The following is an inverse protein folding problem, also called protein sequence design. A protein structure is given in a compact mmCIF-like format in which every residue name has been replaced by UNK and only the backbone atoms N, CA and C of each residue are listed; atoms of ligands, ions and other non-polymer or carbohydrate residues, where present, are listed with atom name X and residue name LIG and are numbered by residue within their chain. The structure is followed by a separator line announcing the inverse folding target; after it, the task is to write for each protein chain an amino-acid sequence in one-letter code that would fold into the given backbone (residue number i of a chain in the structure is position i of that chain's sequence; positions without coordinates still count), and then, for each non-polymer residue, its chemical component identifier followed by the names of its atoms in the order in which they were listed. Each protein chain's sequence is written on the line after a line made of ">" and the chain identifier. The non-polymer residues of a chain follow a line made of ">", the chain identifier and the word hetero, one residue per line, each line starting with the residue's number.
data_IF_837447648457
#
_entry.id   IF_837447648457
#
_cell.length_a   1.000
_cell.length_b   1.000
_cell.length_c   1.000
_cell.angle_alpha   90.00
_cell.angle_beta   90.00
_cell.angle_gamma   90.00
#
_symmetry.space_group_name_H-M   'P 1'
#
loop_
_entity.id
_entity.type
_entity.pdbx_description
1 polymer ?
#
# COMPACT_ATOMS: atom_id res chain seq x y z
N UNK A 1 -26.12 8.21 -17.35
CA UNK A 1 -25.45 7.07 -17.20
C UNK A 1 -24.46 7.81 -15.78
N UNK A 2 -24.68 7.36 -14.62
CA UNK A 2 -23.63 7.39 -13.60
C UNK A 2 -21.97 7.19 -13.91
N UNK A 3 -21.60 8.17 -14.12
CA UNK A 3 -19.94 8.13 -14.38
C UNK A 3 -19.29 7.17 -13.17
N UNK A 4 -18.15 6.26 -13.60
CA UNK A 4 -17.66 5.22 -12.92
C UNK A 4 -16.40 6.66 -12.19
N UNK A 5 -15.96 6.06 -11.16
CA UNK A 5 -14.60 6.60 -10.07
C UNK A 5 -13.97 6.95 -10.89
N UNK A 6 -13.08 6.14 -11.42
CA UNK A 6 -11.71 6.32 -12.11
C UNK A 6 -12.21 7.43 -13.22
N UNK A 7 -13.35 7.49 -14.07
CA UNK A 7 -13.56 8.66 -15.12
C UNK A 7 -13.64 10.20 -14.08
N UNK A 8 -14.12 9.85 -13.27
CA UNK A 8 -14.48 10.94 -12.14
C UNK A 8 -13.58 11.84 -11.90
N UNK A 9 -12.34 11.00 -11.26
CA UNK A 9 -11.08 11.32 -10.85
C UNK A 9 -10.49 12.02 -11.98
N UNK A 10 -10.58 11.13 -12.85
CA UNK A 10 -9.28 12.10 -14.31
C UNK A 10 -10.16 12.98 -14.64
N UNK A 11 -11.00 13.31 -14.98
CA UNK A 11 -11.69 14.50 -15.42
C UNK A 11 -11.48 15.60 -14.29
N UNK A 12 -11.76 15.42 -13.14
CA UNK A 12 -11.54 16.28 -12.05
C UNK A 12 -9.67 17.14 -12.27
N UNK A 13 -8.66 15.89 -12.79
CA UNK A 13 -7.50 15.66 -12.69
C UNK A 13 -7.14 17.55 -13.36
N UNK A 14 -7.75 16.69 -14.86
CA UNK A 14 -7.96 17.73 -15.65
C UNK A 14 -8.14 18.98 -16.20
N UNK A 15 -9.15 18.84 -15.06
CA UNK A 15 -10.31 20.79 -15.04
C UNK A 15 -9.55 21.35 -13.52
N UNK A 16 -9.01 20.48 -12.92
CA UNK A 16 -7.72 21.23 -12.09
C UNK A 16 -6.40 21.79 -12.64
N UNK A 17 -5.99 21.09 -13.13
CA UNK A 17 -4.95 21.26 -13.34
C UNK A 17 -4.28 21.37 -14.86
N UNK A 18 -5.09 20.96 -15.88
CA UNK A 18 -4.91 20.90 -16.97
C UNK A 18 -3.80 20.49 -17.93
N UNK A 19 -3.89 20.25 -19.39
CA UNK A 19 -3.10 19.29 -19.58
C UNK A 19 -1.56 19.50 -19.85
N UNK A 20 -1.18 20.99 -19.82
CA UNK A 20 0.39 20.99 -19.71
C UNK A 20 0.32 22.40 -18.49
N UNK A 21 1.63 22.42 -18.06
CA UNK A 21 2.48 23.30 -17.00
C UNK A 21 3.53 23.42 -16.95
N UNK A 22 3.84 24.47 -17.31
CA UNK A 22 5.75 24.59 -16.90
C UNK A 22 6.47 23.41 -17.48
N UNK A 23 6.28 23.50 -18.75
CA UNK A 23 6.81 22.37 -19.58
C UNK A 23 6.49 20.83 -19.53
N UNK A 24 5.54 20.46 -18.18
CA UNK A 24 4.82 19.08 -18.02
C UNK A 24 3.90 19.19 -19.00
N UNK A 25 3.95 18.03 -19.64
CA UNK A 25 2.56 17.64 -20.47
C UNK A 25 1.83 16.47 -19.35
N UNK A 26 0.69 16.54 -18.99
CA UNK A 26 -0.13 15.23 -19.08
C UNK A 26 0.04 14.12 -20.05
N UNK A 27 0.28 12.83 -18.91
CA UNK A 27 -0.68 11.89 -19.99
C UNK A 27 -1.86 11.26 -18.50
N UNK A 28 -2.28 10.89 -19.21
CA UNK A 28 -3.66 10.45 -18.99
C UNK A 28 -4.98 9.61 -19.60
N UNK A 29 -5.30 8.38 -19.64
CA UNK A 29 -6.24 7.58 -19.93
C UNK A 29 -7.60 7.74 -19.77
N UNK A 30 -8.19 7.67 -20.90
CA UNK A 30 -9.78 7.46 -20.96
C UNK A 30 -10.15 5.97 -20.01
N UNK A 31 -11.38 5.88 -19.38
CA UNK A 31 -11.59 4.40 -18.90
C UNK A 31 -12.12 3.53 -20.06
N UNK A 32 -11.35 2.04 -19.82
CA UNK A 32 -11.67 1.34 -20.53
C UNK A 32 -10.47 0.87 -21.55
N UNK A 33 -9.61 1.85 -21.33
CA UNK A 33 -8.19 1.54 -22.48
C UNK A 33 -7.41 1.06 -20.77
N UNK A 34 -6.47 -0.23 -21.91
CA UNK A 34 -5.32 -0.51 -21.07
C UNK A 34 -4.21 0.08 -21.31
N UNK A 35 -3.93 1.47 -21.60
CA UNK A 35 -2.66 2.60 -21.94
C UNK A 35 -1.67 2.48 -20.48
N UNK A 36 -2.71 2.92 -19.48
CA UNK A 36 -1.76 2.84 -17.94
C UNK A 36 -1.53 2.28 -17.76
N UNK A 37 -1.78 0.62 -17.44
CA UNK A 37 -1.12 -0.72 -17.85
C UNK A 37 0.36 -0.47 -18.40
N UNK A 38 0.31 -0.15 -19.24
CA UNK A 38 1.58 -0.11 -19.69
C UNK A 38 2.73 0.54 -19.24
N UNK A 39 4.11 0.35 -19.30
CA UNK A 39 5.32 0.99 -19.01
C UNK A 39 5.28 2.10 -19.04
N UNK A 40 5.75 3.13 -18.63
CA UNK A 40 6.21 4.55 -18.65
C UNK A 40 6.93 4.81 -20.27
N UNK A 41 7.86 3.96 -20.22
CA UNK A 41 8.58 4.03 -21.15
C UNK A 41 8.16 3.53 -22.35
N UNK A 42 6.77 2.74 -22.76
CA UNK A 42 6.35 2.53 -23.89
C UNK A 42 5.10 3.67 -23.80
N UNK A 43 4.84 4.78 -23.11
CA UNK A 43 4.21 5.74 -22.98
C UNK A 43 3.15 5.39 -22.08
N UNK A 44 2.99 4.56 -21.30
CA UNK A 44 2.25 4.36 -20.18
C UNK A 44 2.09 5.04 -19.28
N UNK A 45 1.37 4.27 -17.89
CA UNK A 45 1.47 5.00 -16.71
C UNK A 45 2.27 3.77 -15.47
N UNK A 46 2.34 2.75 -15.81
CA UNK A 46 2.94 1.68 -15.01
C UNK A 46 4.38 1.70 -14.86
N UNK A 47 5.37 1.88 -13.68
CA UNK A 47 6.36 2.26 -13.61
C UNK A 47 7.42 0.46 -12.79
N UNK A 48 8.11 0.69 -13.52
CA UNK A 48 9.00 -0.53 -13.30
C UNK A 48 10.62 -0.15 -12.00
N UNK A 49 10.24 -0.73 -10.90
CA UNK A 49 11.52 -1.20 -10.52
C UNK A 49 12.09 -2.20 -9.83
N UNK A 50 13.49 -2.17 -10.77
CA UNK A 50 14.15 -3.66 -10.61
C UNK A 50 13.54 -4.61 -11.67
N UNK A 51 12.83 -5.43 -10.78
CA UNK A 51 11.86 -6.49 -11.86
C UNK A 51 10.34 -6.66 -11.96
N UNK A 52 10.11 -5.50 -10.69
CA UNK A 52 8.42 -4.94 -10.32
C UNK A 52 8.05 -3.60 -10.83
N UNK A 53 6.70 -4.28 -11.32
CA UNK A 53 6.21 -3.38 -11.84
C UNK A 53 4.82 -2.72 -11.26
N UNK A 54 5.02 -1.54 -10.75
CA UNK A 54 3.98 -1.24 -10.15
C UNK A 54 3.20 0.26 -11.23
N UNK A 55 1.91 0.45 -10.34
CA UNK A 55 1.44 1.92 -11.16
C UNK A 55 -0.27 0.94 -11.92
N UNK A 56 -0.54 1.47 -12.88
CA UNK A 56 -1.76 1.76 -13.76
C UNK A 56 -2.44 3.34 -13.06
N UNK A 57 -1.25 3.96 -12.90
CA UNK A 57 -1.36 5.47 -12.32
C UNK A 57 -2.90 5.89 -12.98
N UNK A 58 -3.40 6.44 -12.42
CA UNK A 58 -4.76 7.53 -12.79
C UNK A 58 -4.11 8.97 -14.28
N UNK A 59 -3.19 9.13 -13.55
CA UNK A 59 -2.22 10.41 -14.45
C UNK A 59 -0.64 10.29 -14.04
N UNK A 60 -0.30 11.02 -14.90
CA UNK A 60 1.23 11.39 -14.38
C UNK A 60 2.08 12.67 -15.44
N UNK A 61 2.68 13.52 -15.28
CA UNK A 61 3.20 14.27 -15.82
C UNK A 61 4.68 14.34 -15.77
N UNK A 62 5.35 14.79 -17.07
CA UNK A 62 6.25 14.56 -18.48
C UNK A 62 6.79 15.45 -18.70
N UNK A 63 8.29 16.01 -19.01
CA UNK A 63 8.84 17.27 -19.38
C UNK A 63 9.57 16.44 -19.99
N UNK A 64 10.27 17.43 -21.24
CA UNK A 64 10.91 16.86 -22.49
C UNK A 64 12.76 17.53 -22.35
N UNK A 65 13.12 16.49 -21.97
CA UNK A 65 15.01 16.66 -22.06
C UNK A 65 15.56 15.95 -23.09
N UNK A 66 16.38 16.55 -24.00
CA UNK A 66 17.04 15.69 -24.42
C UNK A 66 16.44 14.65 -25.60
N UNK A 67 14.98 15.15 -26.01
CA UNK A 67 13.78 14.34 -26.96
C UNK A 67 13.60 13.18 -26.56
N UNK A 68 13.93 13.33 -24.80
CA UNK A 68 13.06 12.26 -23.93
C UNK A 68 12.05 12.76 -22.90
N UNK A 69 10.73 11.88 -22.71
CA UNK A 69 10.04 12.22 -21.76
C UNK A 69 10.56 11.79 -20.44
N UNK A 70 11.15 12.70 -19.51
CA UNK A 70 11.00 12.22 -18.18
C UNK A 70 9.84 12.41 -17.56
N UNK A 71 9.31 10.92 -16.41
CA UNK A 71 8.60 11.52 -15.24
C UNK A 71 8.95 12.46 -14.47
N UNK A 72 7.98 13.14 -13.63
CA UNK A 72 8.06 14.27 -12.63
C UNK A 72 7.02 13.52 -11.50
N UNK A 73 5.78 13.57 -11.86
CA UNK A 73 4.55 13.40 -10.84
C UNK A 73 4.13 11.74 -11.19
N UNK A 74 3.66 10.82 -10.86
CA UNK A 74 3.05 9.74 -11.11
C UNK A 74 2.03 9.78 -9.43
N UNK A 75 0.60 10.37 -10.08
CA UNK A 75 -0.63 10.18 -9.52
C UNK A 75 -1.72 8.90 -9.62
N UNK A 76 -1.91 8.13 -8.46
CA UNK A 76 -2.90 7.49 -8.26
C UNK A 76 -3.92 8.39 -7.57
N UNK A 77 -5.81 8.62 -7.91
CA UNK A 77 -6.50 8.55 -7.55
C UNK A 77 -7.40 7.54 -6.96
N UNK A 78 -8.65 8.37 -5.98
CA UNK A 78 -9.58 7.58 -5.50
C UNK A 78 -10.58 8.34 -5.35
N UNK A 79 -11.69 7.93 -4.91
CA UNK A 79 -12.84 8.60 -4.30
C UNK A 79 -13.33 7.55 -3.07
N UNK A 80 -12.42 7.06 -2.56
CA UNK A 80 -12.54 6.55 -1.53
C UNK A 80 -13.52 7.38 -0.49
N UNK A 81 -13.29 8.33 -0.42
CA UNK A 81 -13.48 9.30 1.12
C UNK A 81 -15.36 9.73 0.77
N UNK A 82 -15.48 9.73 -0.56
CA UNK A 82 -17.03 9.96 -0.52
C UNK A 82 -17.62 8.52 -0.93
N UNK A 83 -17.39 7.40 -0.57
CA UNK A 83 -18.02 5.66 -0.33
C UNK A 83 -17.74 5.45 0.68
N UNK A 84 -17.44 6.14 1.82
CA UNK A 84 -17.50 5.66 3.05
C UNK A 84 -16.46 4.84 3.46
N UNK A 85 -15.41 4.86 2.44
CA UNK A 85 -14.15 3.56 2.86
C UNK A 85 -13.48 4.45 4.05
N UNK A 86 -13.41 3.55 5.24
CA UNK A 86 -12.28 3.65 6.31
C UNK A 86 -11.47 2.47 6.49
N UNK A 87 -10.12 3.05 7.36
CA UNK A 87 -9.40 1.94 7.93
C UNK A 87 -8.87 1.36 6.56
N UNK A 88 -8.12 0.24 6.73
CA UNK A 88 -7.31 -0.53 5.80
C UNK A 88 -7.82 -0.23 4.59
N UNK A 89 -8.82 -0.07 4.28
CA UNK A 89 -9.80 0.04 3.32
C UNK A 89 -8.58 1.32 2.38
N UNK A 90 -8.44 2.14 3.17
CA UNK A 90 -7.90 3.70 2.17
C UNK A 90 -6.16 3.25 1.85
N UNK A 91 -5.66 1.89 2.04
CA UNK A 91 -4.40 1.75 2.14
C UNK A 91 -3.99 0.99 0.50
N UNK A 92 -5.32 0.16 0.10
CA UNK A 92 -5.02 -0.53 -0.65
C UNK A 92 -4.65 -0.05 -2.29
N UNK A 93 -4.93 1.06 -2.51
CA UNK A 93 -4.40 1.61 -3.71
C UNK A 93 -2.84 2.68 -3.49
N UNK A 94 -2.36 2.17 -2.43
CA UNK A 94 -0.51 3.18 -2.05
C UNK A 94 0.33 2.66 -3.16
N UNK A 95 0.16 0.99 -3.34
CA UNK A 95 1.12 0.54 -3.91
C UNK A 95 0.79 1.17 -5.66
N UNK A 96 -0.14 1.69 -6.32
CA UNK A 96 0.03 2.48 -7.63
C UNK A 96 1.21 3.44 -7.82
N UNK A 97 1.60 4.22 -7.10
CA UNK A 97 2.16 5.10 -6.91
C UNK A 97 3.21 5.29 -6.53
N UNK A 98 3.64 3.97 -5.61
CA UNK A 98 4.42 3.76 -5.14
C UNK A 98 5.79 3.28 -5.78
N UNK A 99 5.53 2.84 -7.57
CA UNK A 99 6.88 2.99 -8.52
C UNK A 99 7.08 4.22 -8.75
N UNK A 100 6.69 4.91 -9.21
CA UNK A 100 7.51 6.79 -9.48
C UNK A 100 8.27 7.14 -7.86
N UNK A 101 8.07 6.73 -6.84
CA UNK A 101 8.93 6.99 -5.68
C UNK A 101 10.07 5.73 -5.47
N UNK A 102 10.03 4.68 -6.26
CA UNK A 102 11.09 3.67 -5.96
C UNK A 102 12.00 4.14 -7.04
N UNK A 103 11.60 4.51 -8.47
CA UNK A 103 12.80 5.07 -9.11
C UNK A 103 12.78 6.74 -9.30
N UNK A 104 12.74 7.20 -8.17
CA UNK A 104 12.83 8.41 -7.83
C UNK A 104 12.45 9.99 -8.24
N UNK A 105 11.28 9.60 -8.43
CA UNK A 105 10.34 10.52 -9.12
C UNK A 105 9.25 10.84 -7.68
N UNK A 106 8.61 12.11 -8.28
CA UNK A 106 7.19 12.36 -7.54
C UNK A 106 6.08 11.41 -7.40
N UNK A 107 5.96 10.67 -6.39
CA UNK A 107 4.67 9.92 -6.60
C UNK A 107 3.24 10.55 -5.58
N UNK A 108 2.16 10.33 -6.34
CA UNK A 108 0.65 10.65 -5.45
C UNK A 108 -0.10 10.16 -5.04
N UNK A 109 -0.66 9.78 -3.86
CA UNK A 109 -1.85 9.35 -3.86
C UNK A 109 -3.08 10.00 -3.62
N UNK A 110 -3.24 10.87 -4.33
CA UNK A 110 -4.88 11.49 -4.33
C UNK A 110 -6.39 11.13 -3.86
N UNK A 111 -6.39 11.37 -2.59
CA UNK A 111 -8.00 11.03 -1.50
C UNK A 111 -8.96 12.30 -2.00
N UNK A 112 -10.09 12.09 -3.12
CA UNK A 112 -10.78 12.82 -3.87
C UNK A 112 -11.28 13.54 -1.83
N UNK A 113 -11.81 14.82 -1.93
CA UNK A 113 -11.73 15.08 -0.41
C UNK A 113 -13.61 14.68 -0.50
N UNK A 114 -13.84 14.25 0.23
CA UNK A 114 -15.21 13.51 1.04
C UNK A 114 -15.96 13.90 2.52
N UNK A 115 -16.79 13.02 2.87
CA UNK A 115 -17.61 12.79 3.85
C UNK A 115 -16.69 12.39 4.89
N UNK A 116 -15.73 11.16 4.21
CA UNK A 116 -14.54 10.26 5.29
C UNK A 116 -13.73 11.34 5.54
N UNK A 117 -12.42 10.95 6.49
CA UNK A 117 -11.33 11.83 6.64
C UNK A 117 -10.36 10.72 6.29
N UNK A 118 -9.25 11.23 5.63
CA UNK A 118 -7.65 10.13 5.57
C UNK A 118 -7.35 9.36 6.50
N UNK A 119 -6.71 8.47 6.94
CA UNK A 119 -6.43 7.84 7.74
C UNK A 119 -4.97 8.51 8.28
N UNK A 120 -4.24 9.15 9.12
CA UNK A 120 -3.80 9.32 9.51
C UNK A 120 -2.56 8.73 9.34
N UNK A 121 -2.61 7.31 9.76
CA UNK A 121 -1.43 6.03 9.13
C UNK A 121 -1.02 6.04 7.63
N UNK A 122 -1.61 6.85 6.94
CA UNK A 122 -1.20 6.78 5.71
C UNK A 122 -0.29 7.99 5.08
N UNK A 123 -0.37 8.73 5.84
CA UNK A 123 0.89 9.98 6.31
C UNK A 123 1.59 9.61 6.46
N UNK A 124 1.74 8.98 7.81
CA UNK A 124 2.88 8.43 8.49
C UNK A 124 3.58 7.46 7.20
N UNK A 125 2.97 6.42 6.99
CA UNK A 125 3.22 5.48 5.48
C UNK A 125 4.40 6.27 4.37
N UNK A 126 3.31 7.07 3.86
CA UNK A 126 3.92 8.31 2.90
C UNK A 126 5.31 9.17 3.59
N UNK A 127 5.16 9.40 4.47
CA UNK A 127 6.47 10.09 4.99
C UNK A 127 7.44 9.28 5.19
N UNK A 128 7.83 7.97 5.57
CA UNK A 128 8.75 7.22 5.61
C UNK A 128 9.02 6.61 4.52
N UNK A 129 7.57 6.21 3.31
CA UNK A 129 8.65 5.77 2.25
C UNK A 129 9.31 6.75 1.72
N UNK A 130 9.08 8.38 2.09
CA UNK A 130 10.14 9.36 0.93
C UNK A 130 11.36 9.54 2.14
N UNK A 131 11.86 8.93 3.14
CA UNK A 131 12.60 9.11 3.48
C UNK A 131 13.52 7.94 3.37
N UNK A 132 13.02 7.03 2.73
CA UNK A 132 13.58 5.78 2.18
C UNK A 132 14.22 5.24 0.87
N UNK A 133 12.70 5.38 0.49
CA UNK A 133 13.30 4.91 -1.14
C UNK A 133 13.82 6.49 -1.75
N UNK A 134 14.11 6.29 -3.19
CA UNK A 134 14.62 6.99 -4.26
C UNK A 134 13.84 8.78 -3.79
N UNK A 135 12.55 8.54 -4.16
CA UNK A 135 11.69 9.81 -4.46
C UNK A 135 11.11 10.27 -3.12
N UNK A 136 9.79 10.98 -3.89
CA UNK A 136 9.16 11.57 -2.89
C UNK A 136 7.48 10.80 -2.98
N UNK A 137 6.87 10.71 -1.61
CA UNK A 137 5.12 9.97 -1.56
C UNK A 137 4.58 11.15 -0.94
N UNK A 138 3.88 11.39 -1.57
CA UNK A 138 2.74 12.52 -0.97
C UNK A 138 1.25 11.62 -0.93
N UNK A 139 0.87 12.10 0.35
CA UNK A 139 -0.87 11.93 0.63
C UNK A 139 -1.67 12.94 0.25
N UNK A 140 -2.41 13.19 -1.00
CA UNK A 140 -2.71 14.79 -0.99
C UNK A 140 -4.51 15.07 -1.14
N UNK A 141 -5.66 15.47 -0.22
CA UNK A 141 -6.79 15.52 -1.25
C UNK A 141 -7.28 17.14 -1.62
N UNK A 142 -6.44 17.66 -2.17
CA UNK A 142 -6.23 19.17 -3.05
C UNK A 142 -5.49 18.88 -3.92
N UNK A 143 -5.95 19.09 -5.07
CA UNK A 143 -5.26 19.49 -6.15
C UNK A 143 -4.41 20.87 -6.79
N UNK A 144 -4.51 21.56 -6.14
CA UNK A 144 -3.95 22.56 -5.83
C UNK A 144 -2.39 21.94 -5.28
N UNK A 145 -2.15 21.12 -4.32
CA UNK A 145 -0.65 20.37 -4.20
C UNK A 145 0.01 20.34 -5.48
N UNK A 146 -1.13 19.71 -6.95
CA UNK A 146 -0.21 19.47 -7.97
C UNK A 146 0.22 20.07 -8.72
N UNK A 147 -0.37 21.40 -8.45
CA UNK A 147 -0.13 22.88 -9.46
C UNK A 147 0.28 23.83 -8.68
N UNK A 148 1.12 23.69 -7.53
CA UNK A 148 1.95 23.86 -6.65
C UNK A 148 3.56 23.51 -7.25
N UNK A 149 3.31 21.77 -7.53
CA UNK A 149 4.71 21.18 -7.41
C UNK A 149 5.00 21.23 -9.11
N UNK A 150 4.20 21.46 -9.63
CA UNK A 150 4.68 21.80 -11.30
C UNK A 150 5.24 23.23 -12.12
N UNK A 151 3.87 24.26 -10.82
CA UNK A 151 4.84 25.80 -10.95
C UNK A 151 6.00 25.68 -10.43
N UNK A 152 6.53 25.22 -9.32
CA UNK A 152 7.75 24.55 -8.74
C UNK A 152 8.96 24.30 -9.89
N UNK A 153 8.67 23.49 -10.40
CA UNK A 153 9.49 22.38 -11.20
C UNK A 153 11.24 22.83 -11.60
N UNK A 154 10.87 24.44 -12.52
CA UNK A 154 11.90 25.02 -12.61
C UNK A 154 12.70 25.41 -11.49
N UNK A 155 12.37 25.71 -10.00
CA UNK A 155 12.99 26.10 -9.28
C UNK A 155 13.25 25.22 -7.78
N UNK A 156 14.41 24.52 -8.29
CA UNK A 156 14.33 23.41 -7.42
C UNK A 156 15.18 23.86 -6.00
N UNK A 157 15.05 24.57 -5.90
CA UNK A 157 15.34 25.20 -4.19
C UNK A 157 14.00 25.75 -3.65
N UNK A 158 13.27 26.22 -4.13
CA UNK A 158 11.76 26.31 -4.06
C UNK A 158 10.68 25.11 -3.77
N UNK A 159 10.79 24.57 -4.95
CA UNK A 159 10.52 22.87 -4.64
C UNK A 159 10.90 22.07 -3.89
N UNK A 160 11.87 22.27 -3.14
CA UNK A 160 12.49 21.25 -2.14
C UNK A 160 12.27 21.75 -1.04
N UNK A 161 12.08 23.20 -0.80
CA UNK A 161 11.55 24.05 0.14
C UNK A 161 9.87 23.57 0.45
N UNK A 162 8.99 23.55 -0.29
CA UNK A 162 7.70 22.76 -0.59
C UNK A 162 7.40 21.85 -0.11
N UNK A 163 8.38 21.12 -0.75
CA UNK A 163 7.85 19.59 -0.42
C UNK A 163 8.17 19.14 1.32
N UNK A 164 9.45 19.84 0.95
CA UNK A 164 10.07 19.62 2.95
C UNK A 164 8.87 19.84 3.76
N UNK A 165 8.16 21.16 3.50
CA UNK A 165 7.07 21.43 4.30
C UNK A 165 6.13 20.70 4.31
N UNK A 166 5.67 19.85 3.28
CA UNK A 166 4.85 19.21 3.47
C UNK A 166 4.65 17.56 3.48
N UNK A 167 6.00 17.25 3.43
CA UNK A 167 6.51 16.08 4.82
C UNK A 167 6.36 16.51 5.61
N UNK A 168 7.25 17.36 6.24
CA UNK A 168 6.87 17.81 7.56
C UNK A 168 5.56 17.92 8.61
N UNK A 169 4.49 18.47 7.58
CA UNK A 169 2.91 18.61 7.39
C UNK A 169 2.34 17.36 7.78
N UNK A 170 2.85 16.35 7.12
CA UNK A 170 2.02 14.94 6.83
C UNK A 170 2.29 14.14 7.73
N UNK A 171 3.90 14.28 8.37
CA UNK A 171 4.13 14.10 9.71
C UNK A 171 3.77 14.17 10.74
N UNK A 172 3.61 15.22 11.12
CA UNK A 172 2.98 16.26 11.99
C UNK A 172 1.54 15.24 12.79
N UNK A 173 0.68 15.80 10.86
CA UNK A 173 -1.00 14.67 11.15
C UNK A 173 -0.38 12.99 11.86
N UNK A 174 0.28 12.60 11.45
CA UNK A 174 0.65 11.29 12.07
C UNK A 174 0.79 11.15 13.27
N UNK A 175 1.61 12.25 13.55
CA UNK A 175 2.52 12.20 15.27
C UNK A 175 1.31 12.28 16.29
N UNK A 176 0.47 13.08 15.80
CA UNK A 176 -0.75 13.98 16.23
C UNK A 176 -1.53 12.71 17.09
N UNK A 177 -2.39 12.23 15.49
CA UNK A 177 -2.82 10.93 15.46
C UNK A 177 -1.89 9.71 16.41
N UNK A 178 -0.53 9.15 15.95
CA UNK A 178 -0.19 8.31 16.96
C UNK A 178 -0.03 8.44 18.31
N UNK A 179 0.22 9.88 19.15
CA UNK A 179 -0.31 10.27 20.53
C UNK A 179 -1.51 10.22 20.75
N UNK A 180 -2.80 10.52 20.06
CA UNK A 180 -3.70 10.36 20.80
C UNK A 180 -4.28 8.33 20.44
N UNK A 181 -4.32 7.82 19.21
CA UNK A 181 -4.48 6.43 19.31
C UNK A 181 -4.14 5.48 19.37
N UNK A 182 -2.66 5.36 19.77
CA UNK A 182 -1.55 4.93 20.22
C UNK A 182 -1.13 5.36 21.55
N UNK A 183 -1.19 6.26 22.38
CA UNK A 183 -0.52 6.67 23.47
C UNK A 183 0.87 6.73 23.42
N UNK A 184 1.23 7.46 22.00
CA UNK A 184 2.90 7.30 21.81
C UNK A 184 3.47 6.14 22.10
N UNK A 185 3.29 4.88 21.77
CA UNK A 185 3.68 3.86 22.31
C UNK A 185 3.54 3.06 20.58
N UNK A 186 4.94 2.31 20.63
CA UNK A 186 4.95 1.04 19.46
C UNK A 186 4.28 -0.14 20.22
N UNK A 187 4.10 -0.28 21.27
CA UNK A 187 3.39 -1.50 22.22
C UNK A 187 2.09 -1.81 21.83
N UNK A 188 1.25 -0.58 21.94
CA UNK A 188 -0.64 0.05 21.80
C UNK A 188 -0.57 -0.16 20.42
N UNK A 189 0.62 0.36 19.19
CA UNK A 189 0.18 0.01 17.73
C UNK A 189 0.02 -1.46 17.74
N UNK A 190 1.13 -2.18 18.03
CA UNK A 190 1.18 -3.18 17.76
C UNK A 190 0.32 -3.96 18.17
N UNK A 191 -0.20 -4.36 19.57
CA UNK A 191 -1.66 -4.57 19.85
C UNK A 191 -2.75 -4.36 18.20
N UNK A 192 -2.69 -2.99 18.27
CA UNK A 192 -4.11 -2.53 18.11
C UNK A 192 -3.85 -2.91 16.28
N UNK A 193 -2.27 -3.19 15.59
CA UNK A 193 -2.59 -3.44 14.38
C UNK A 193 -1.97 -4.65 13.78
N UNK A 194 -2.21 -6.20 15.10
CA UNK A 194 -2.06 -7.25 15.18
C UNK A 194 -0.30 -7.42 14.23
N UNK A 195 0.22 -6.94 15.05
CA UNK A 195 1.91 -6.87 14.81
C UNK A 195 2.51 -7.36 15.65
N UNK A 196 3.84 -7.94 15.80
CA UNK A 196 4.96 -8.51 16.81
C UNK A 196 5.67 -7.66 16.71
N UNK A 197 6.81 -6.83 17.30
CA UNK A 197 7.73 -5.87 16.94
C UNK A 197 9.07 -6.70 18.12
N UNK A 198 10.04 -6.96 17.03
CA UNK A 198 11.07 -7.56 18.13
C UNK A 198 12.30 -7.12 17.58
N UNK A 199 13.85 -7.41 17.93
CA UNK A 199 14.78 -6.49 17.33
C UNK A 199 15.23 -6.47 16.16
N UNK A 200 15.31 -7.47 15.20
CA UNK A 200 15.20 -7.53 13.73
C UNK A 200 14.37 -7.73 13.13
N UNK A 201 13.07 -8.19 13.75
CA UNK A 201 12.39 -8.60 12.97
C UNK A 201 10.98 -8.10 12.88
N UNK A 202 10.05 -8.11 12.27
CA UNK A 202 8.02 -7.93 12.39
C UNK A 202 7.63 -9.08 12.12
N UNK A 203 6.46 -9.63 13.18
CA UNK A 203 5.25 -9.84 12.32
C UNK A 203 3.84 -9.53 12.54
N UNK A 204 3.62 -8.98 11.07
CA UNK A 204 2.26 -9.12 11.01
C UNK A 204 1.40 -10.05 10.98
N UNK A 205 0.00 -10.29 11.99
CA UNK A 205 -0.49 -11.56 11.48
C UNK A 205 -2.03 -11.18 11.06
N UNK A 206 -2.35 -11.92 9.86
CA UNK A 206 -3.72 -11.34 9.24
C UNK A 206 -4.51 -12.77 9.05
N UNK A 207 -5.67 -12.43 9.24
CA UNK A 207 -6.76 -13.34 9.06
C UNK A 207 -6.62 -14.02 6.99
N UNK A 208 -5.36 -13.58 6.70
CA UNK A 208 -5.87 -14.19 4.62
C UNK A 208 -5.74 -14.92 4.82
N UNK A 209 -6.70 -15.51 3.48
CA UNK A 209 -6.64 -16.84 2.76
C UNK A 209 -6.25 -16.81 1.38
N UNK A 210 -7.02 -18.00 0.59
CA UNK A 210 -6.19 -18.06 -0.80
C UNK A 210 -7.43 -17.29 -1.57
N UNK A 211 -8.81 -17.58 -1.18
CA UNK A 211 -9.46 -16.33 -1.72
C UNK A 211 -9.36 -15.39 -1.87
N UNK A 212 -8.63 -14.77 -1.28
CA UNK A 212 -8.29 -12.96 -1.10
C UNK A 212 -7.35 -12.47 -2.26
N UNK A 213 -6.77 -13.68 -2.82
CA UNK A 213 -6.03 -13.37 -4.20
C UNK A 213 -6.43 -13.80 -5.01
N UNK A 214 -7.66 -15.04 -5.65
CA UNK A 214 -8.38 -15.56 -6.24
C UNK A 214 -9.75 -15.01 -6.60
N UNK A 215 -10.34 -14.38 -5.92
CA UNK A 215 -11.43 -13.57 -5.69
C UNK A 215 -11.29 -12.17 -6.09
N UNK A 216 -11.15 -11.43 -7.14
CA UNK A 216 -10.92 -9.91 -7.75
C UNK A 216 -12.24 -8.98 -7.07
N UNK A 217 -13.22 -9.98 -6.83
CA UNK A 217 -14.42 -8.71 -6.31
C UNK A 217 -14.28 -8.31 -5.01
N UNK A 218 -13.30 -8.73 -4.41
CA UNK A 218 -13.27 -8.45 -2.98
C UNK A 218 -12.19 -7.60 -2.52
N UNK A 219 -11.54 -6.66 -3.61
CA UNK A 219 -10.24 -5.89 -3.51
C UNK A 219 -9.59 -6.49 -2.67
N UNK A 220 -8.95 -7.73 -2.07
CA UNK A 220 -8.56 -8.21 -0.48
C UNK A 220 -7.19 -8.55 -0.81
N UNK A 221 -6.64 -8.99 -1.83
CA UNK A 221 -5.22 -8.91 -2.04
C UNK A 221 -4.68 -7.12 -2.29
N UNK A 222 -5.48 -6.10 -2.86
CA UNK A 222 -4.66 -5.01 -2.66
C UNK A 222 -4.77 -4.26 -1.06
N UNK A 223 -5.99 -4.57 -0.08
CA UNK A 223 -5.65 -4.44 1.02
C UNK A 223 -4.40 -4.99 2.20
N UNK A 224 -4.29 -6.21 1.29
CA UNK A 224 -3.21 -7.08 1.78
C UNK A 224 -1.59 -6.72 1.53
N UNK A 225 -1.36 -5.82 0.23
CA UNK A 225 -0.51 -4.97 -0.11
C UNK A 225 -0.31 -3.85 0.58
N UNK A 226 -1.51 -3.01 0.63
CA UNK A 226 -1.34 -1.85 1.59
C UNK A 226 -0.87 -2.22 3.01
N UNK A 227 -1.32 -3.58 3.18
CA UNK A 227 -0.92 -3.22 5.19
C UNK A 227 0.21 -4.09 5.02
N UNK A 228 1.01 -4.75 4.36
CA UNK A 228 2.60 -4.86 4.22
C UNK A 228 3.24 -3.71 3.93
N UNK A 229 2.95 -2.63 3.07
CA UNK A 229 3.92 -1.59 3.05
C UNK A 229 3.96 -0.83 3.91
N UNK A 230 2.36 -0.70 4.77
CA UNK A 230 2.15 0.07 6.13
C UNK A 230 3.15 -0.29 7.10
N UNK A 231 3.40 -1.64 7.50
CA UNK A 231 4.55 -2.65 8.36
C UNK A 231 5.34 -2.48 7.59
N UNK A 232 6.36 -2.41 6.84
CA UNK A 232 6.75 -1.93 5.99
C UNK A 232 7.80 -0.85 6.31
N UNK A 233 6.99 0.28 5.92
CA UNK A 233 7.49 2.01 5.89
C UNK A 233 7.80 2.14 7.53
N UNK A 234 6.86 1.89 8.38
CA UNK A 234 6.99 1.80 9.68
C UNK A 234 8.25 1.33 10.41
N UNK A 235 8.66 0.25 9.40
CA UNK A 235 10.03 -0.39 10.00
C UNK A 235 11.01 -0.98 8.95
N UNK A 236 11.30 0.05 8.03
CA UNK A 236 12.06 -0.22 6.70
C UNK A 236 13.20 -1.03 7.28
N UNK A 237 14.07 -1.17 8.27
CA UNK A 237 15.54 -1.92 8.60
C UNK A 237 15.12 -3.06 9.36
N UNK A 238 14.09 -3.72 9.15
CA UNK A 238 13.60 -4.85 9.73
C UNK A 238 12.66 -6.05 8.85
N UNK A 239 13.54 -7.40 9.04
CA UNK A 239 13.01 -8.02 8.07
C UNK A 239 10.86 -8.89 8.45
N UNK A 240 10.31 -8.47 7.86
CA UNK A 240 9.07 -8.37 7.75
C UNK A 240 8.17 -9.82 7.12
N UNK A 241 7.85 -10.47 8.10
CA UNK A 241 7.20 -11.90 8.64
C UNK A 241 5.97 -11.39 8.52
N UNK A 242 5.07 -11.82 7.36
CA UNK A 242 3.58 -11.64 7.00
C UNK A 242 2.65 -12.57 7.28
N UNK A 243 2.20 -13.14 8.08
CA UNK A 243 1.78 -14.56 9.26
C UNK A 243 0.56 -14.76 8.42
N UNK A 244 -0.12 -15.69 7.81
CA UNK A 244 -1.31 -16.15 7.57
C UNK A 244 -1.69 -17.19 7.73
N UNK A 245 -2.36 -17.20 9.12
CA UNK A 245 -2.52 -18.51 10.28
C UNK A 245 -3.60 -19.36 9.24
N UNK A 246 -4.28 -19.19 8.19
CA UNK A 246 -5.47 -20.04 7.86
C UNK A 246 -4.95 -20.62 6.51
N UNK A 247 -4.11 -19.84 6.30
CA UNK A 247 -2.99 -21.31 4.90
C UNK A 247 -2.01 -21.60 4.85
N UNK A 248 -2.13 -22.89 4.34
CA UNK A 248 -1.02 -23.83 4.51
C UNK A 248 -0.41 -23.69 3.26
N UNK A 249 0.94 -23.91 3.38
CA UNK A 249 2.22 -24.13 2.30
C UNK A 249 1.58 -24.76 0.89
N UNK A 250 0.79 -25.53 0.66
CA UNK A 250 -0.20 -25.50 -0.27
C UNK A 250 -1.13 -24.96 -0.88
N UNK A 251 -1.37 -24.00 -0.24
CA UNK A 251 -2.61 -22.88 -0.39
C UNK A 251 -1.43 -21.93 -1.09
N UNK A 252 -0.34 -21.46 -0.42
CA UNK A 252 0.92 -20.47 -1.12
C UNK A 252 1.74 -20.98 -2.29
N UNK A 253 1.68 -22.23 -2.57
CA UNK A 253 2.21 -22.76 -3.48
C UNK A 253 1.20 -22.57 -4.85
N UNK A 254 -0.18 -22.95 -4.28
CA UNK A 254 -1.43 -22.87 -5.10
C UNK A 254 -1.17 -21.67 -6.18
N UNK A 255 -1.19 -20.35 -5.25
CA UNK A 255 -1.39 -18.82 -5.44
C UNK A 255 -0.08 -18.51 -5.98
N UNK A 256 1.21 -19.22 -5.91
CA UNK A 256 2.36 -18.95 -6.88
C UNK A 256 2.51 -19.69 -8.22
N UNK A 257 1.46 -21.13 -7.93
CA UNK A 257 1.52 -21.03 -9.62
C UNK A 257 0.65 -20.62 -10.48
N UNK A 258 -0.62 -20.14 -10.20
CA UNK A 258 -1.79 -19.66 -10.65
C UNK A 258 -1.99 -18.58 -10.79
N UNK A 259 -0.98 -17.37 -9.17
CA UNK A 259 -1.30 -16.01 -9.36
C UNK A 259 0.24 -15.16 -9.65
N UNK A 260 1.27 -16.01 -10.20
CA UNK A 260 2.43 -15.32 -10.32
C UNK A 260 2.68 -14.56 -11.08
N UNK A 261 1.57 -13.77 -12.10
CA UNK A 261 1.30 -13.01 -12.86
C UNK A 261 0.04 -11.99 -12.22
N UNK A 262 -0.36 -12.20 -11.28
CA UNK A 262 -1.14 -11.42 -10.32
C UNK A 262 -0.79 -10.31 -9.82
N UNK A 263 -0.88 -8.96 -10.27
CA UNK A 263 0.05 -7.86 -9.84
C UNK A 263 0.29 -7.36 -8.14
N UNK A 264 -1.29 -7.74 -7.12
CA UNK A 264 -0.58 -7.49 -5.62
C UNK A 264 0.16 -9.34 -5.40
N UNK A 265 -0.02 -10.41 -5.35
CA UNK A 265 0.49 -11.70 -5.56
C UNK A 265 1.50 -11.18 -5.60
N UNK A 266 2.38 -11.02 -6.67
CA UNK A 266 3.67 -10.69 -7.61
C UNK A 266 4.18 -9.50 -6.36
N UNK A 267 3.63 -8.50 -5.85
CA UNK A 267 4.13 -7.50 -5.14
C UNK A 267 4.38 -8.03 -4.04
N UNK A 268 3.27 -8.60 -3.16
CA UNK A 268 3.87 -9.88 -2.04
C UNK A 268 4.73 -10.35 -1.81
N UNK A 269 5.39 -11.32 -2.67
CA UNK A 269 6.27 -12.17 -2.94
C UNK A 269 7.46 -11.62 -3.74
N UNK A 270 7.48 -10.42 -4.06
CA UNK A 270 8.73 -9.89 -4.94
C UNK A 270 9.58 -8.50 -3.92
N UNK A 271 8.43 -8.04 -3.01
CA UNK A 271 9.06 -7.02 -2.28
C UNK A 271 9.89 -7.59 -1.22
N UNK A 272 10.96 -6.80 -1.10
CA UNK A 272 12.48 -7.12 -0.25
C UNK A 272 12.24 -6.98 0.58
N UNK A 273 12.67 -7.92 1.72
CA UNK A 273 12.19 -7.81 3.28
C UNK A 273 11.09 -8.69 3.40
N UNK A 274 10.33 -9.28 2.51
CA UNK A 274 9.10 -9.56 2.83
C UNK A 274 8.99 -11.04 2.77
N UNK A 275 8.40 -11.57 3.83
CA UNK A 275 8.64 -13.29 3.80
C UNK A 275 7.11 -13.37 4.11
N UNK A 276 6.29 -14.16 3.20
CA UNK A 276 4.66 -14.50 3.90
C UNK A 276 5.02 -15.90 4.29
N UNK A 277 4.57 -16.47 5.32
CA UNK A 277 4.29 -17.36 6.04
C UNK A 277 3.11 -18.12 6.48
N UNK A 278 2.81 -19.17 5.78
CA UNK A 278 1.79 -19.93 6.17
C UNK A 278 2.12 -20.65 7.37
N UNK A 279 0.76 -21.60 8.09
CA UNK A 279 0.93 -21.77 8.81
C UNK A 279 2.13 -22.89 9.55
N UNK A 280 1.87 -23.66 8.44
CA UNK A 280 3.20 -24.81 8.61
C UNK A 280 4.72 -24.20 8.39
N UNK A 281 4.62 -23.37 8.51
CA UNK A 281 6.01 -22.40 8.78
C UNK A 281 6.56 -22.70 10.57
N UNK A 282 5.18 -22.51 11.40
CA UNK A 282 5.31 -22.44 12.59
C UNK A 282 5.80 -23.23 13.10
N UNK A 283 6.92 -23.81 14.07
CA UNK A 283 7.13 -24.82 15.02
C UNK A 283 6.04 -24.27 16.18
N UNK A 284 5.99 -25.60 16.87
CA UNK A 284 5.31 -25.18 18.15
C UNK A 284 3.62 -25.49 18.02
N UNK A 285 3.33 -25.19 17.13
CA UNK A 285 1.52 -25.01 17.09
C UNK A 285 1.28 -26.47 17.18
N UNK A 286 0.03 -26.49 18.73
CA UNK A 286 -1.14 -27.40 18.79
C UNK A 286 -1.55 -28.32 17.43
N UNK A 287 -1.69 -29.15 17.00
CA UNK A 287 -2.59 -30.20 16.43
C UNK A 287 -3.93 -29.81 16.58
N UNK A 288 -4.59 -29.31 16.87
CA UNK A 288 -5.92 -28.42 17.57
C UNK A 288 -6.05 -27.20 16.81
N UNK A 289 -4.75 -25.98 17.60
CA UNK A 289 -5.18 -25.23 16.41
C UNK A 289 -5.24 -25.14 15.08
N UNK A 290 -4.20 -26.21 14.73
CA UNK A 290 -3.78 -25.84 13.28
C UNK A 290 -5.29 -26.28 12.36
N UNK A 291 -5.95 -27.54 13.00
CA UNK A 291 -7.43 -28.05 12.10
C UNK A 291 -8.35 -27.16 12.65
N UNK A 292 -8.51 -25.97 13.89
CA UNK A 292 -9.10 -25.28 13.66
C UNK A 292 -9.14 -24.35 13.22
N UNK A 293 -8.09 -23.86 12.45
CA UNK A 293 -7.54 -23.11 11.38
C UNK A 293 -8.25 -23.26 10.01
N UNK A 294 -7.80 -24.61 9.94
CA UNK A 294 -7.78 -25.10 8.52
C UNK A 294 -9.62 -25.09 8.22
N UNK A 295 -10.05 -25.88 9.62
CA UNK A 295 -11.82 -26.03 9.56
C UNK A 295 -12.62 -24.31 8.91
N UNK A 296 -11.95 -22.76 9.37
CA UNK A 296 -12.03 -21.70 9.37
C UNK A 296 -11.93 -21.37 7.26
N UNK A 297 -10.45 -21.84 7.17
CA UNK A 297 -9.66 -21.34 6.14
C UNK A 297 -10.32 -20.63 5.34
N UNK A 298 -11.86 -21.20 4.71
CA UNK A 298 -12.33 -20.53 3.32
C UNK A 298 -13.55 -19.48 4.02
N UNK A 299 -13.57 -19.73 4.97
CA UNK A 299 -14.68 -18.73 5.41
C UNK A 299 -14.34 -17.35 5.78
N UNK A 300 -15.06 -16.18 5.42
CA UNK A 300 -14.94 -15.00 5.57
C UNK A 300 -14.90 -14.71 7.18
N UNK A 301 -13.89 -13.78 7.74
CA UNK A 301 -13.46 -13.37 9.20
C UNK A 301 -14.76 -12.37 10.11
N UNK A 302 -15.85 -13.75 9.93
CA UNK A 302 -17.23 -13.43 10.61
C UNK A 302 -17.90 -13.78 11.74
N UNK A 303 -18.38 -13.32 12.59
CA UNK A 303 -19.24 -14.49 13.47
C UNK A 303 -18.34 -15.74 14.11
N UNK A 304 -18.80 -17.18 13.98
CA UNK A 304 -17.73 -17.70 14.59
C UNK A 304 -16.43 -18.02 14.07
N UNK A 305 -16.44 -17.97 12.76
CA UNK A 305 -15.12 -17.94 12.31
C UNK A 305 -13.73 -16.69 12.57
N UNK A 306 -14.64 -15.54 12.95
CA UNK A 306 -13.65 -14.97 13.57
C UNK A 306 -13.22 -14.79 15.08
N UNK A 307 -14.39 -15.52 15.46
CA UNK A 307 -14.05 -16.07 17.54
C UNK A 307 -13.36 -17.18 16.81
N UNK A 308 -13.26 -17.96 16.19
CA UNK A 308 -12.75 -19.01 16.47
C UNK A 308 -10.83 -18.61 15.56
N UNK A 309 -10.97 -17.91 14.54
CA UNK A 309 -9.44 -16.97 14.46
C UNK A 309 -8.77 -16.36 15.18
N UNK A 310 -9.64 -15.47 16.25
CA UNK A 310 -9.26 -14.68 17.03
C UNK A 310 -8.39 -15.47 18.58
N UNK A 311 -9.33 -16.99 18.39
CA UNK A 311 -8.90 -17.87 20.08
C UNK A 311 -7.19 -18.10 19.20
N UNK A 312 -7.30 -18.72 18.01
CA UNK A 312 -6.60 -19.39 17.69
C UNK A 312 -5.41 -18.55 17.24
N UNK A 313 -4.89 -17.46 17.02
CA UNK A 313 -4.22 -16.25 16.82
C UNK A 313 -3.73 -15.66 18.33
N UNK A 314 -4.24 -15.37 19.18
CA UNK A 314 -4.28 -15.12 20.99
C UNK A 314 -3.15 -16.51 21.31
N UNK A 315 -3.65 -17.54 21.02
CA UNK A 315 -2.35 -18.58 21.14
C UNK A 315 -0.74 -18.80 20.16
N UNK A 316 -1.54 -18.35 19.16
CA UNK A 316 0.00 -18.22 18.61
C UNK A 316 0.91 -17.02 18.69
N UNK A 317 0.33 -15.92 19.30
CA UNK A 317 0.83 -14.76 19.43
C UNK A 317 1.67 -14.90 20.95
N UNK A 318 1.16 -15.15 21.80
CA UNK A 318 1.60 -15.67 23.03
C UNK A 318 2.81 -16.53 23.11
N UNK A 319 2.30 -17.74 21.91
CA UNK A 319 3.42 -18.60 21.76
C UNK A 319 4.69 -18.02 20.96
N UNK A 320 4.60 -17.14 20.03
CA UNK A 320 5.86 -16.41 19.50
C UNK A 320 6.48 -15.13 20.56
N UNK A 321 5.58 -14.90 21.17
CA UNK A 321 6.33 -13.51 22.31
C UNK A 321 7.16 -14.83 23.02
N UNK A 322 6.40 -15.69 23.99
CA UNK A 322 7.45 -16.27 24.89
C UNK A 322 8.14 -17.41 24.10
N UNK A 323 8.18 -17.57 22.96
CA UNK A 323 9.60 -18.31 21.89
C UNK A 323 8.98 -19.82 22.47
N UNK A 324 7.79 -20.16 22.45
CA UNK A 324 7.23 -21.68 22.75
C UNK A 324 6.79 -22.29 21.09
N UNK A 325 6.47 -20.97 20.53
CA UNK A 325 6.22 -20.81 18.86
C UNK A 325 7.22 -20.02 18.14
N UNK A 326 8.13 -20.79 16.97
CA UNK A 326 8.83 -20.25 16.37
C UNK A 326 8.36 -20.67 14.89
N UNK A 327 9.08 -19.31 13.68
CA UNK A 327 8.95 -19.89 12.32
C UNK A 327 10.35 -20.35 11.85
N UNK A 328 9.79 -21.32 11.23
CA UNK A 328 10.50 -22.13 10.71
C UNK A 328 11.51 -20.87 8.78
N UNK A 329 12.81 -20.98 9.57
CA UNK A 329 13.79 -20.67 8.33
C UNK A 329 13.93 -21.46 6.95
#
# INVERSE_FOLDING_TARGET
>A
MAQSSDELIKREIIQAVGYVRNGCRIRIFPEGSNDDQKLVTDGGLTFKSNSVSYGSCDAGWFYKEDDKWIPFIGLEGTDALNRGSSGNAQYQRFHHALGAVKEGYIGVYYLRKGLSIIQPDLYGMAYNASITEKGIYLIVDDLQVIKDLLDLRLKPNELKKYIDAYLLKMKQIYDVSFKQKYKGSWGTFAIKRSTIIKSNYIIKYAARMKRNFTDGSQRAGHIAVGEMYLTKYFFPNKTFYYLFPKMTQADIDYLDKNKGNDKEWYLLRNEPNVIIVPIDNLSGVSEEVKKSLIKIKDLPSKGDALATYNTCAKTIVEGLNNGKITIKM
#
